data_IF_866521148089
#
_entry.id   IF_866521148089
#
_cell.length_a   1.000
_cell.length_b   1.000
_cell.length_c   1.000
_cell.angle_alpha   90.00
_cell.angle_beta   90.00
_cell.angle_gamma   90.00
#
_symmetry.space_group_name_H-M   'P 1'
#
loop_
_entity.id
_entity.type
_entity.pdbx_description
1 polymer ?
#
# COMPACT_ATOMS: atom_id res chain seq x y z
N UNK A 1 25.74 -33.90 37.03
CA UNK A 1 25.30 -35.53 38.04
C UNK A 1 23.80 -35.15 37.03
N UNK A 2 23.92 -36.45 36.16
CA UNK A 2 22.88 -37.04 35.58
C UNK A 2 21.71 -36.40 35.07
N UNK A 3 21.81 -36.76 33.71
CA UNK A 3 20.90 -37.57 32.37
C UNK A 3 19.56 -37.35 33.00
N UNK A 4 19.04 -36.29 31.50
CA UNK A 4 17.48 -36.55 31.43
C UNK A 4 17.48 -36.10 29.56
N UNK A 5 17.15 -38.08 29.52
CA UNK A 5 17.38 -38.66 28.33
C UNK A 5 16.24 -37.53 27.15
N UNK A 6 16.77 -37.66 26.18
CA UNK A 6 16.45 -36.88 24.48
C UNK A 6 14.68 -38.27 24.41
N UNK A 7 13.70 -37.67 23.91
CA UNK A 7 12.75 -38.66 23.39
C UNK A 7 12.43 -37.39 22.31
N UNK A 8 13.08 -38.28 21.05
CA UNK A 8 12.86 -37.78 19.61
C UNK A 8 11.34 -38.08 19.18
N UNK A 9 10.00 -36.99 19.13
CA UNK A 9 9.05 -37.54 18.69
C UNK A 9 9.33 -37.30 17.33
N UNK A 10 9.53 -37.69 16.35
CA UNK A 10 9.26 -37.56 14.75
C UNK A 10 8.24 -37.33 14.60
N UNK A 11 7.77 -35.74 14.57
CA UNK A 11 6.77 -35.19 13.67
C UNK A 11 7.09 -34.34 11.87
N UNK A 12 6.81 -35.23 11.10
CA UNK A 12 7.21 -34.44 9.67
C UNK A 12 6.42 -33.18 9.83
N UNK A 13 6.97 -32.85 9.33
CA UNK A 13 6.44 -30.76 8.95
C UNK A 13 5.47 -30.98 8.07
N UNK A 14 4.52 -30.46 8.11
CA UNK A 14 3.15 -30.04 7.41
C UNK A 14 4.25 -29.54 5.62
N UNK A 15 3.48 -30.13 4.82
CA UNK A 15 4.17 -29.95 3.37
C UNK A 15 4.29 -28.34 3.25
N UNK A 16 5.29 -27.66 3.10
CA UNK A 16 5.77 -26.32 2.77
C UNK A 16 5.85 -26.20 1.00
N UNK A 17 5.39 -26.90 0.12
CA UNK A 17 4.96 -26.85 -0.96
C UNK A 17 4.18 -25.54 -1.80
N UNK A 18 3.37 -25.08 -0.89
CA UNK A 18 2.16 -23.94 -1.60
C UNK A 18 2.71 -22.43 -1.10
N UNK A 19 3.46 -21.87 -0.73
CA UNK A 19 4.11 -21.22 -0.42
C UNK A 19 5.33 -20.68 -1.70
N UNK A 20 5.58 -21.34 -2.09
CA UNK A 20 6.79 -20.92 -3.07
C UNK A 20 6.23 -20.38 -4.23
N UNK A 21 5.75 -20.22 -5.19
CA UNK A 21 5.39 -20.03 -6.38
C UNK A 21 5.39 -18.46 -6.88
N UNK A 22 5.90 -17.66 -6.07
CA UNK A 22 5.38 -16.38 -6.65
C UNK A 22 6.86 -15.59 -6.27
N UNK A 23 8.29 -16.44 -6.26
CA UNK A 23 9.68 -16.04 -6.01
C UNK A 23 10.31 -16.69 -7.66
N UNK A 24 10.57 -15.28 -8.54
CA UNK A 24 11.86 -15.73 -9.52
C UNK A 24 12.67 -16.35 -8.41
N UNK A 25 13.59 -17.53 -9.57
CA UNK A 25 14.55 -17.80 -9.04
C UNK A 25 15.72 -16.55 -7.96
N UNK A 26 16.40 -17.55 -7.20
CA UNK A 26 17.05 -17.06 -6.06
C UNK A 26 18.74 -15.85 -7.06
N UNK A 27 18.92 -16.41 -8.09
CA UNK A 27 19.19 -15.43 -9.37
C UNK A 27 18.82 -14.88 -9.72
N UNK A 28 17.58 -14.49 -10.24
CA UNK A 28 16.50 -13.42 -10.91
C UNK A 28 16.58 -12.28 -9.55
N UNK A 29 16.47 -12.82 -7.97
CA UNK A 29 15.93 -11.75 -7.10
C UNK A 29 17.54 -10.93 -6.99
N UNK A 30 18.42 -12.07 -7.38
CA UNK A 30 19.78 -11.20 -6.68
C UNK A 30 20.28 -10.23 -7.96
N UNK A 31 20.14 -10.59 -9.31
CA UNK A 31 19.71 -9.56 -10.67
C UNK A 31 18.80 -8.33 -10.44
N UNK A 32 17.93 -8.38 -10.25
CA UNK A 32 16.01 -7.51 -9.55
C UNK A 32 16.59 -6.29 -8.52
N UNK A 33 17.33 -6.86 -7.50
CA UNK A 33 17.80 -6.05 -6.31
C UNK A 33 19.26 -4.96 -6.60
N UNK A 34 19.76 -5.32 -7.48
CA UNK A 34 21.42 -5.19 -7.35
C UNK A 34 21.22 -3.73 -8.64
N UNK A 35 20.15 -3.38 -9.16
CA UNK A 35 20.44 -2.66 -9.98
C UNK A 35 19.29 -1.05 -9.75
N UNK A 36 19.77 -0.18 -9.52
CA UNK A 36 19.50 0.85 -8.92
C UNK A 36 18.35 1.92 -10.31
N UNK A 37 19.29 1.10 -11.30
CA UNK A 37 18.79 2.16 -12.72
C UNK A 37 17.53 1.26 -12.97
N UNK A 38 16.40 1.84 -13.42
CA UNK A 38 15.12 1.72 -13.62
C UNK A 38 15.38 2.31 -15.49
N UNK A 39 14.81 1.38 -16.44
CA UNK A 39 14.24 1.79 -17.98
C UNK A 39 13.84 3.47 -18.13
N UNK A 40 14.04 4.30 -18.45
CA UNK A 40 13.16 5.27 -19.35
C UNK A 40 12.77 4.86 -20.49
N UNK A 41 11.82 4.14 -20.17
CA UNK A 41 10.96 4.01 -21.48
C UNK A 41 9.96 5.02 -22.01
N UNK A 42 10.29 5.75 -23.00
CA UNK A 42 9.53 7.02 -23.19
C UNK A 42 7.97 6.82 -23.25
N UNK A 43 7.76 5.37 -23.48
CA UNK A 43 6.19 4.98 -23.52
C UNK A 43 5.40 4.15 -22.29
N UNK A 44 6.54 3.97 -21.30
CA UNK A 44 6.27 3.04 -19.97
C UNK A 44 5.59 3.73 -19.13
N UNK A 45 4.89 5.14 -19.21
CA UNK A 45 4.30 5.55 -18.21
C UNK A 45 3.22 4.50 -18.02
N UNK A 46 2.72 4.48 -16.61
CA UNK A 46 1.69 3.79 -15.85
C UNK A 46 0.24 3.98 -17.04
N UNK A 47 -0.73 3.15 -17.08
CA UNK A 47 -1.83 3.63 -17.79
C UNK A 47 -2.62 4.85 -17.08
N UNK A 48 -2.49 5.89 -17.83
CA UNK A 48 -3.48 7.05 -17.54
C UNK A 48 -5.07 6.83 -17.82
N UNK A 49 -5.97 6.72 -16.33
CA UNK A 49 -7.14 6.64 -16.59
C UNK A 49 -7.81 7.98 -16.40
N UNK A 50 -9.02 8.81 -17.23
CA UNK A 50 -9.87 9.82 -16.62
C UNK A 50 -11.08 8.97 -16.21
N UNK A 51 -11.24 8.94 -14.85
CA UNK A 51 -12.52 8.77 -14.02
C UNK A 51 -13.20 9.50 -14.08
N UNK A 52 -13.51 10.32 -14.69
CA UNK A 52 -14.56 11.30 -14.66
C UNK A 52 -15.80 10.91 -14.41
N UNK A 53 -15.83 9.64 -15.56
CA UNK A 53 -17.16 8.93 -15.57
C UNK A 53 -17.52 7.51 -14.87
N UNK A 54 -16.63 7.49 -13.84
CA UNK A 54 -17.48 7.26 -12.62
C UNK A 54 -18.26 8.08 -11.65
N UNK A 55 -18.55 9.07 -12.30
CA UNK A 55 -19.30 10.26 -11.61
C UNK A 55 -20.72 10.60 -11.64
N UNK A 56 -20.79 9.60 -13.74
CA UNK A 56 -21.82 9.69 -13.93
C UNK A 56 -23.21 9.06 -13.88
N UNK A 57 -24.40 9.60 -13.31
CA UNK A 57 -25.52 8.88 -13.37
C UNK A 57 -25.75 7.26 -13.68
N UNK A 58 -25.28 7.97 -15.09
CA UNK A 58 -25.41 6.47 -16.15
C UNK A 58 -24.21 4.95 -15.92
N UNK A 59 -25.39 4.02 -15.84
CA UNK A 59 -24.10 2.86 -15.48
C UNK A 59 -23.35 2.59 -16.46
N UNK A 60 -23.28 2.72 -18.01
CA UNK A 60 -22.84 2.60 -19.10
C UNK A 60 -21.44 3.37 -19.19
N UNK A 61 -21.80 4.45 -18.51
CA UNK A 61 -20.05 5.45 -18.68
C UNK A 61 -19.55 4.88 -17.29
N UNK A 62 -20.14 4.36 -16.29
CA UNK A 62 -19.41 3.70 -15.03
C UNK A 62 -18.92 2.72 -15.78
N UNK A 63 -19.48 2.14 -16.28
CA UNK A 63 -19.16 0.31 -16.80
C UNK A 63 -17.78 0.58 -17.86
N UNK A 64 -17.82 1.54 -18.58
CA UNK A 64 -17.01 2.04 -19.77
C UNK A 64 -15.68 2.18 -18.64
N UNK A 65 -15.74 3.01 -17.77
CA UNK A 65 -14.22 3.70 -17.18
C UNK A 65 -13.69 2.25 -16.38
N UNK A 66 -14.90 1.49 -15.95
CA UNK A 66 -14.89 0.03 -14.96
C UNK A 66 -13.83 -1.11 -16.09
N UNK A 67 -14.04 -1.03 -16.87
CA UNK A 67 -13.20 -2.02 -18.27
C UNK A 67 -11.77 -1.43 -18.35
N UNK A 68 -11.83 -0.05 -18.20
CA UNK A 68 -10.25 0.24 -18.69
C UNK A 68 -9.40 0.10 -16.93
N UNK A 69 -10.08 0.30 -15.84
CA UNK A 69 -9.93 0.27 -14.90
C UNK A 69 -9.16 -1.90 -14.63
N UNK A 70 -9.93 -2.40 -15.20
CA UNK A 70 -10.08 -3.80 -15.02
C UNK A 70 -8.95 -4.39 -16.38
N UNK A 71 -9.17 -3.62 -17.16
CA UNK A 71 -7.44 -4.32 -17.69
C UNK A 71 -6.11 -3.93 -18.06
N UNK A 72 -6.09 -2.54 -17.00
CA UNK A 72 -4.81 -1.98 -16.23
C UNK A 72 -4.41 -3.02 -15.25
N UNK A 73 -5.86 -3.35 -14.25
CA UNK A 73 -5.46 -4.46 -12.96
C UNK A 73 -5.09 -5.85 -13.73
N UNK A 74 -5.44 -6.47 -14.63
CA UNK A 74 -5.05 -7.40 -15.51
C UNK A 74 -3.24 -7.29 -15.81
N UNK A 75 -3.03 -6.59 -16.82
CA UNK A 75 -2.12 -6.23 -17.28
C UNK A 75 -0.95 -5.63 -16.30
N UNK A 76 -0.98 -4.62 -15.42
CA UNK A 76 0.00 -4.21 -14.63
C UNK A 76 0.02 -4.42 -13.00
N UNK A 77 -1.20 -4.04 -13.02
CA UNK A 77 -1.67 -3.56 -11.11
C UNK A 77 -1.37 -2.41 -10.91
N UNK A 78 -1.31 -1.50 -11.65
CA UNK A 78 -0.66 -0.07 -11.24
C UNK A 78 -1.52 0.76 -12.72
N UNK A 79 -2.54 1.82 -12.45
CA UNK A 79 -2.57 3.14 -13.09
C UNK A 79 -2.67 4.25 -12.40
N UNK A 80 -2.43 5.48 -12.99
CA UNK A 80 -3.09 6.45 -12.57
C UNK A 80 -4.34 6.73 -13.04
N UNK A 81 -4.94 7.97 -12.13
CA UNK A 81 -6.63 8.71 -12.20
C UNK A 81 -6.09 9.66 -12.13
N UNK A 82 -6.87 10.51 -13.19
CA UNK A 82 -7.21 11.60 -13.57
C UNK A 82 -8.72 12.35 -13.33
N UNK A 83 -8.81 13.24 -12.81
CA UNK A 83 -10.36 13.80 -13.15
C UNK A 83 -11.53 13.04 -11.76
N UNK A 84 -10.61 12.96 -10.97
CA UNK A 84 -10.58 11.98 -9.30
C UNK A 84 -11.41 13.23 -8.29
N UNK A 85 -11.88 14.59 -8.99
CA UNK A 85 -12.88 15.32 -7.65
C UNK A 85 -12.23 14.91 -6.31
N UNK A 86 -10.98 15.10 -6.39
CA UNK A 86 -10.19 16.03 -4.89
C UNK A 86 -9.94 17.05 -5.38
N UNK A 87 -10.09 18.00 -4.33
CA UNK A 87 -9.63 19.52 -4.38
C UNK A 87 -8.16 19.48 -4.48
N UNK A 88 -7.43 20.41 -5.69
CA UNK A 88 -6.20 20.31 -5.53
C UNK A 88 -5.48 21.06 -4.24
N UNK A 89 -6.26 22.36 -4.06
CA UNK A 89 -5.95 22.90 -2.71
C UNK A 89 -5.89 21.85 -1.61
N UNK A 90 -6.69 20.97 -1.83
CA UNK A 90 -6.56 20.11 -0.08
C UNK A 90 -5.15 18.99 -0.51
N UNK A 91 -4.91 18.77 -1.83
CA UNK A 91 -3.74 18.20 -2.05
C UNK A 91 -2.14 18.71 -1.80
N UNK A 92 -2.40 20.14 -2.23
CA UNK A 92 -1.22 20.74 -1.97
C UNK A 92 -1.42 21.77 -0.09
N UNK A 93 -2.24 21.44 0.07
CA UNK A 93 -2.16 21.40 2.11
C UNK A 93 -1.65 20.72 2.89
N UNK A 94 -1.85 18.80 1.99
CA UNK A 94 -0.96 17.62 3.12
C UNK A 94 0.37 17.66 2.46
N UNK A 95 0.57 18.00 1.42
CA UNK A 95 2.29 18.48 0.93
C UNK A 95 2.60 19.50 2.35
N UNK A 96 2.01 20.74 2.26
CA UNK A 96 2.91 21.83 2.90
C UNK A 96 2.85 21.16 4.63
N UNK A 97 1.63 20.49 4.96
CA UNK A 97 1.81 20.14 6.21
C UNK A 97 2.92 18.61 6.46
N UNK A 98 3.12 18.03 5.60
CA UNK A 98 4.41 17.49 5.18
C UNK A 98 5.68 17.81 5.10
N UNK A 99 5.23 18.68 4.84
CA UNK A 99 6.91 19.50 5.09
C UNK A 99 7.19 20.34 6.01
N UNK A 100 5.57 21.02 6.51
CA UNK A 100 6.00 21.73 8.14
C UNK A 100 6.31 20.66 9.11
N UNK A 101 5.64 19.51 8.94
CA UNK A 101 6.10 18.20 9.99
C UNK A 101 7.46 17.77 10.08
N UNK A 102 7.70 17.33 8.89
CA UNK A 102 9.47 16.82 8.53
C UNK A 102 10.48 17.73 9.16
N UNK A 103 9.79 18.88 8.67
CA UNK A 103 11.02 20.17 8.94
C UNK A 103 11.06 20.41 10.51
N UNK A 104 10.60 19.86 11.65
CA UNK A 104 10.87 19.90 13.04
C UNK A 104 12.10 19.64 13.28
N UNK A 105 12.60 20.18 14.40
CA UNK A 105 13.74 19.03 15.33
C UNK A 105 13.20 17.71 15.73
N UNK A 106 14.20 16.96 15.33
CA UNK A 106 14.37 15.55 15.61
C UNK A 106 13.61 15.28 16.90
N UNK A 107 13.90 15.94 18.11
CA UNK A 107 13.29 15.53 18.88
C UNK A 107 11.95 15.91 19.22
N UNK A 108 11.21 16.75 18.59
CA UNK A 108 9.65 17.25 18.44
C UNK A 108 9.03 15.99 17.97
N UNK A 109 9.52 15.34 16.51
CA UNK A 109 8.93 14.62 15.60
C UNK A 109 8.98 12.95 16.69
N UNK A 110 10.31 12.95 17.12
CA UNK A 110 10.46 11.63 18.26
C UNK A 110 9.45 11.64 19.66
N UNK A 111 9.33 12.64 20.21
CA UNK A 111 7.60 13.01 20.71
C UNK A 111 6.88 12.19 20.12
N UNK A 112 6.60 12.05 19.13
CA UNK A 112 5.05 11.58 18.23
C UNK A 112 5.94 9.75 18.07
N UNK A 113 6.72 9.67 18.27
CA UNK A 113 7.27 8.29 17.92
C UNK A 113 5.95 7.05 17.54
N UNK A 114 5.87 6.11 16.59
CA UNK A 114 4.79 5.27 16.98
C UNK A 114 4.84 4.09 17.43
N UNK A 115 6.12 4.10 18.46
CA UNK A 115 6.46 3.23 19.42
C UNK A 115 5.86 3.50 20.59
N UNK A 116 5.02 4.29 21.10
CA UNK A 116 3.88 4.90 21.58
C UNK A 116 2.87 4.41 21.68
N UNK A 117 2.08 4.04 20.51
CA UNK A 117 1.05 4.08 19.73
C UNK A 117 0.74 2.44 19.79
N UNK A 118 -0.34 1.73 20.64
CA UNK A 118 -0.63 0.66 19.87
C UNK A 118 -1.64 0.35 19.13
N UNK A 119 -2.05 1.48 18.33
CA UNK A 119 -2.34 0.84 16.78
C UNK A 119 -1.62 1.75 15.56
N UNK A 120 -0.12 1.69 16.11
CA UNK A 120 0.90 1.98 15.30
C UNK A 120 0.92 2.89 14.30
N UNK A 121 0.62 4.09 15.47
CA UNK A 121 0.25 5.52 14.98
C UNK A 121 1.43 6.44 15.57
N UNK A 122 1.30 7.45 14.29
CA UNK A 122 2.59 8.66 14.67
C UNK A 122 3.89 8.92 13.85
N UNK A 123 4.97 9.09 14.65
CA UNK A 123 6.30 9.34 13.38
C UNK A 123 7.10 8.02 13.58
N UNK A 124 7.56 7.15 12.30
CA UNK A 124 8.40 6.55 12.15
C UNK A 124 9.92 7.53 11.84
N UNK A 125 10.76 7.25 12.44
CA UNK A 125 11.97 7.71 12.29
C UNK A 125 12.95 7.04 11.29
N UNK A 126 13.95 7.99 10.46
CA UNK A 126 14.75 7.54 9.34
C UNK A 126 15.44 6.15 9.63
N UNK A 127 15.34 5.31 8.50
CA UNK A 127 15.39 4.28 8.63
C UNK A 127 15.14 3.33 9.82
N UNK A 128 13.74 3.71 10.54
CA UNK A 128 12.79 2.74 11.11
C UNK A 128 12.07 1.25 10.70
N UNK A 129 12.54 1.50 9.29
CA UNK A 129 11.92 0.16 8.56
C UNK A 129 13.30 -0.75 7.63
N UNK A 130 12.86 -1.43 7.32
CA UNK A 130 13.51 -2.81 6.26
C UNK A 130 12.33 -3.57 5.76
N UNK A 131 11.59 -2.87 4.70
CA UNK A 131 10.78 -3.72 3.84
C UNK A 131 11.41 -4.80 2.87
N UNK A 132 12.45 -4.81 2.26
CA UNK A 132 13.11 -6.08 1.79
C UNK A 132 13.74 -6.91 2.49
N UNK A 133 13.96 -7.88 2.50
CA UNK A 133 14.92 -8.72 3.52
C UNK A 133 16.58 -9.16 2.75
N UNK A 134 17.16 -9.05 3.91
CA UNK A 134 18.55 -8.51 3.78
C UNK A 134 19.05 -7.14 2.90
N UNK A 135 18.50 -6.42 2.51
CA UNK A 135 18.36 -5.17 2.31
C UNK A 135 18.76 -3.88 3.39
N UNK A 136 19.91 -2.83 2.76
CA UNK A 136 20.04 -1.98 4.21
C UNK A 136 18.79 -1.13 4.37
N UNK A 137 18.44 -0.85 5.39
CA UNK A 137 17.12 0.01 6.31
C UNK A 137 16.55 1.04 5.20
N UNK A 138 15.81 1.06 4.92
CA UNK A 138 14.96 2.47 4.01
C UNK A 138 15.21 3.50 4.55
N UNK A 139 15.89 4.20 3.50
CA UNK A 139 16.15 5.65 3.35
C UNK A 139 15.11 6.98 3.51
N UNK A 140 14.12 6.64 4.17
CA UNK A 140 12.89 7.40 4.68
C UNK A 140 12.35 7.49 6.01
N UNK A 141 11.35 8.70 6.59
CA UNK A 141 10.99 8.94 7.24
C UNK A 141 9.51 8.79 7.49
N UNK A 142 8.38 8.28 8.29
CA UNK A 142 6.79 8.61 8.21
C UNK A 142 6.30 8.61 9.26
N UNK A 143 5.12 9.37 8.55
CA UNK A 143 3.74 9.43 10.27
C UNK A 143 2.70 9.15 9.63
N UNK A 144 2.01 8.33 10.83
CA UNK A 144 0.85 7.08 10.35
C UNK A 144 -0.32 7.72 11.12
N UNK A 145 -1.45 7.94 10.39
CA UNK A 145 -2.32 8.52 10.36
C UNK A 145 -3.73 7.23 10.24
N UNK A 146 -4.39 7.01 11.18
CA UNK A 146 -5.30 6.19 10.88
C UNK A 146 -6.89 7.06 11.27
N UNK A 147 -7.99 6.03 11.42
CA UNK A 147 -9.26 6.42 12.20
C UNK A 147 -9.07 6.91 13.43
N UNK A 148 -9.63 7.90 13.26
CA UNK A 148 -9.53 8.12 15.23
C UNK A 148 -10.69 7.67 16.18
N UNK A 149 -10.03 7.31 16.92
CA UNK A 149 -10.73 6.22 17.41
C UNK A 149 -10.85 6.64 19.43
N UNK A 150 -12.04 6.72 20.10
CA UNK A 150 -11.22 7.25 21.92
C UNK A 150 -10.95 5.92 22.22
N UNK A 151 -10.19 5.92 23.65
CA UNK A 151 -10.20 4.67 24.31
C UNK A 151 -11.08 4.15 24.64
N UNK A 152 -12.38 4.17 24.93
CA UNK A 152 -13.61 3.42 25.47
C UNK A 152 -14.73 3.09 24.16
N UNK A 153 -13.77 3.10 23.06
CA UNK A 153 -14.29 2.58 21.72
C UNK A 153 -14.55 1.21 21.76
N UNK A 154 -15.51 0.34 21.67
CA UNK A 154 -15.39 -1.02 21.42
C UNK A 154 -14.23 -1.85 21.05
N UNK A 155 -14.08 -1.52 19.88
CA UNK A 155 -13.37 -1.97 18.69
C UNK A 155 -11.30 -1.98 19.71
N UNK A 156 -11.08 -0.59 20.33
CA UNK A 156 -10.49 -0.67 20.84
C UNK A 156 -10.30 -1.08 22.28
N UNK A 157 -11.01 -1.25 22.92
CA UNK A 157 -10.76 -1.96 24.09
C UNK A 157 -11.09 -3.48 24.15
N UNK A 158 -11.29 -4.20 22.85
CA UNK A 158 -11.13 -5.56 21.95
C UNK A 158 -9.65 -5.47 22.12
N UNK A 159 -8.88 -4.64 21.72
CA UNK A 159 -7.61 -4.87 20.94
C UNK A 159 -7.81 -4.78 20.14
N UNK A 160 -8.66 -4.99 19.10
CA UNK A 160 -8.84 -4.90 17.72
C UNK A 160 -7.19 -4.45 17.19
N UNK A 161 -6.42 -5.12 16.09
CA UNK A 161 -5.38 -4.88 14.91
C UNK A 161 -5.82 -3.27 14.47
N UNK A 162 -4.51 -2.39 14.45
CA UNK A 162 -4.40 -1.03 14.30
C UNK A 162 -5.27 -0.05 14.49
N UNK A 163 -6.51 -0.54 15.72
CA UNK A 163 -7.85 0.17 16.06
C UNK A 163 -6.40 1.12 17.31
N UNK A 164 -7.53 2.80 17.33
CA UNK A 164 -6.93 3.28 18.69
C UNK A 164 -6.70 4.97 18.25
N UNK A 165 -6.69 5.67 19.04
CA UNK A 165 -6.18 6.90 18.67
C UNK A 165 -4.83 7.44 17.71
N UNK A 166 -5.04 8.43 17.04
CA UNK A 166 -3.55 8.92 16.45
C UNK A 166 -2.51 9.84 17.63
N UNK A 167 -1.64 10.11 16.95
CA UNK A 167 -1.09 11.07 17.94
C UNK A 167 -0.68 11.75 17.04
N UNK A 168 -0.90 13.10 17.18
CA UNK A 168 -1.17 14.95 16.32
C UNK A 168 -0.20 15.50 17.40
N UNK A 169 0.28 15.96 16.11
CA UNK A 169 1.75 17.49 16.47
C UNK A 169 0.73 18.82 16.84
N UNK A 170 0.58 18.98 18.46
CA UNK A 170 -0.25 19.71 18.88
C UNK A 170 0.04 21.18 18.69
N UNK A 171 1.50 21.52 18.03
CA UNK A 171 1.77 23.06 17.76
C UNK A 171 1.67 23.02 16.52
N UNK A 172 1.32 22.07 15.83
CA UNK A 172 0.79 22.39 13.81
C UNK A 172 -0.52 22.39 14.64
N UNK A 173 -1.98 23.51 14.61
CA UNK A 173 -3.18 23.44 14.33
C UNK A 173 -4.07 23.27 13.30
N UNK A 174 -3.28 23.57 12.23
CA UNK A 174 -3.72 23.00 10.75
C UNK A 174 -3.57 21.31 9.99
N UNK A 175 -2.80 20.57 10.90
CA UNK A 175 -1.96 19.42 10.73
C UNK A 175 -3.24 18.53 10.98
N UNK A 176 -3.77 18.56 11.96
CA UNK A 176 -4.88 17.18 12.06
C UNK A 176 -6.29 17.53 11.23
N UNK A 177 -7.03 18.96 11.32
CA UNK A 177 -7.77 19.12 10.38
C UNK A 177 -7.71 19.16 8.54
N UNK A 178 -6.57 19.24 8.25
CA UNK A 178 -5.96 18.97 6.84
C UNK A 178 -6.09 17.57 6.92
N UNK A 179 -5.45 16.37 7.59
CA UNK A 179 -5.29 15.27 7.53
C UNK A 179 -6.32 14.22 7.71
N UNK A 180 -7.32 14.70 8.31
CA UNK A 180 -8.89 14.12 8.78
C UNK A 180 -9.69 14.51 7.66
N UNK A 181 -9.86 15.38 6.58
CA UNK A 181 -9.98 15.94 5.31
C UNK A 181 -9.72 15.11 4.50
N UNK A 182 -8.34 15.19 4.47
CA UNK A 182 -7.99 14.62 2.92
C UNK A 182 -8.15 13.08 3.06
N UNK A 183 -7.94 12.34 4.81
CA UNK A 183 -8.29 10.98 5.00
C UNK A 183 -9.63 10.42 3.95
N UNK A 184 -10.36 11.28 4.52
CA UNK A 184 -12.00 11.08 4.02
C UNK A 184 -12.38 11.30 2.60
N UNK A 185 -11.27 12.34 1.87
CA UNK A 185 -12.02 12.23 0.77
C UNK A 185 -11.37 11.20 -0.18
N UNK A 186 -10.10 10.10 0.12
CA UNK A 186 -9.21 9.19 -0.03
C UNK A 186 -10.39 7.90 0.34
N UNK A 187 -10.78 7.81 1.22
CA UNK A 187 -12.16 6.92 1.63
C UNK A 187 -12.79 6.75 0.21
N UNK A 188 -13.74 7.92 0.13
CA UNK A 188 -14.41 8.40 -0.99
C UNK A 188 -14.63 7.85 -2.24
N UNK A 189 -13.17 8.43 -2.55
CA UNK A 189 -12.39 7.81 -3.71
C UNK A 189 -12.12 6.30 -4.03
N UNK A 190 -11.53 5.81 -2.49
CA UNK A 190 -11.06 4.51 -2.61
C UNK A 190 -12.62 3.92 -2.97
N UNK A 191 -13.61 3.80 -1.94
CA UNK A 191 -14.87 3.03 -2.22
C UNK A 191 -14.98 3.28 -3.65
N UNK A 192 -15.32 4.52 -4.15
CA UNK A 192 -15.81 5.03 -5.57
C UNK A 192 -15.24 3.86 -6.85
N UNK A 193 -13.64 3.29 -6.48
CA UNK A 193 -12.75 2.64 -7.33
C UNK A 193 -12.97 1.14 -6.77
N UNK A 194 -13.22 0.60 -5.64
CA UNK A 194 -13.70 -0.44 -5.33
C UNK A 194 -14.63 -0.73 -6.34
N UNK A 195 -15.81 0.15 -6.55
CA UNK A 195 -16.77 0.34 -7.27
C UNK A 195 -17.17 -0.75 -8.84
N UNK A 196 -15.74 0.40 -9.36
CA UNK A 196 -15.40 0.15 -10.76
C UNK A 196 -14.69 -0.81 -11.04
N UNK A 197 -13.71 -1.18 -9.88
CA UNK A 197 -13.54 -2.92 -9.95
C UNK A 197 -14.42 -4.08 -9.94
N UNK A 198 -15.56 -4.19 -8.92
CA UNK A 198 -16.79 -4.39 -9.13
C UNK A 198 -17.05 -5.04 -10.59
N UNK A 199 -17.30 -3.91 -11.16
CA UNK A 199 -18.02 -3.40 -12.33
C UNK A 199 -16.98 -4.64 -13.52
N UNK A 200 -16.00 -4.19 -13.10
CA UNK A 200 -14.84 -4.67 -14.31
C UNK A 200 -14.79 -6.06 -14.48
N UNK A 201 -14.57 -6.90 -13.02
CA UNK A 201 -15.33 -8.19 -12.77
C UNK A 201 -16.93 -8.90 -13.44
N UNK A 202 -17.68 -8.12 -13.30
CA UNK A 202 -18.92 -8.37 -14.02
C UNK A 202 -19.51 -8.64 -12.77
N UNK A 203 -19.80 -8.11 -11.56
CA UNK A 203 -20.16 -8.08 -10.28
C UNK A 203 -21.17 -6.61 -9.93
N UNK A 204 -22.08 -6.87 -9.27
CA UNK A 204 -22.94 -5.07 -8.76
C UNK A 204 -21.80 -4.18 -8.40
N UNK A 205 -22.31 -3.43 -8.34
CA UNK A 205 -21.50 -2.07 -8.43
C UNK A 205 -21.06 -2.30 -6.74
N UNK A 206 -22.02 -2.24 -5.98
CA UNK A 206 -22.62 -2.19 -4.50
C UNK A 206 -21.45 -3.73 -3.74
N UNK A 207 -21.04 -4.42 -4.94
CA UNK A 207 -20.63 -5.87 -4.46
C UNK A 207 -19.60 -5.56 -3.01
N UNK A 208 -18.93 -4.63 -3.17
CA UNK A 208 -17.44 -4.88 -2.01
C UNK A 208 -18.23 -3.46 -1.22
N UNK A 209 -19.38 -3.01 -0.98
CA UNK A 209 -19.58 -2.26 0.19
C UNK A 209 -19.67 -2.71 1.09
N UNK A 210 -19.96 -3.72 1.55
CA UNK A 210 -19.49 -4.45 3.21
C UNK A 210 -17.79 -4.51 3.51
N UNK A 211 -16.83 -4.68 2.48
CA UNK A 211 -15.79 -4.06 2.47
C UNK A 211 -15.32 -2.85 3.03
N UNK A 212 -15.85 -1.73 1.82
CA UNK A 212 -15.84 -0.07 2.12
C UNK A 212 -16.30 0.16 3.61
N UNK A 213 -17.31 -0.45 3.84
CA UNK A 213 -17.31 0.07 5.16
C UNK A 213 -16.99 -0.50 6.40
N UNK A 214 -16.70 0.74 7.36
CA UNK A 214 -16.28 0.88 8.24
C UNK A 214 -14.87 0.42 8.03
N UNK A 215 -13.98 0.77 6.93
CA UNK A 215 -12.69 0.62 6.58
C UNK A 215 -11.14 0.49 7.82
N UNK A 216 -10.73 0.11 7.84
CA UNK A 216 -9.04 -0.15 8.49
C UNK A 216 -8.48 0.77 7.20
N UNK A 217 -8.24 1.75 7.12
CA UNK A 217 -7.43 2.84 6.61
C UNK A 217 -6.20 3.56 7.07
N UNK A 218 -5.22 3.34 6.19
CA UNK A 218 -4.15 4.50 6.98
C UNK A 218 -3.43 4.93 5.55
N UNK A 219 -3.56 6.48 6.30
CA UNK A 219 -2.57 7.62 5.57
C UNK A 219 -1.20 7.90 6.02
N UNK A 220 -0.23 7.60 5.09
CA UNK A 220 1.12 7.79 5.46
C UNK A 220 1.87 9.36 5.13
N UNK A 221 2.08 9.55 6.04
CA UNK A 221 2.93 10.72 5.26
C UNK A 221 4.20 10.43 4.77
N UNK A 222 5.30 10.66 3.89
CA UNK A 222 6.29 10.04 3.89
C UNK A 222 7.40 11.05 3.25
N UNK A 223 8.51 11.09 4.41
CA UNK A 223 10.14 12.45 3.24
C UNK A 223 10.90 11.02 2.90
N UNK A 224 11.60 11.27 1.67
CA UNK A 224 12.64 10.72 1.50
C UNK A 224 13.79 11.70 1.20
N UNK A 225 14.80 11.87 1.86
CA UNK A 225 16.13 12.74 1.86
C UNK A 225 16.53 12.40 0.82
N UNK A 226 17.72 13.52 -0.11
CA UNK A 226 18.32 12.72 -1.17
C UNK A 226 19.10 11.91 -0.73
N UNK A 227 19.86 11.02 -1.58
CA UNK A 227 20.48 9.49 -1.51
C UNK A 227 21.90 10.10 -1.11
N UNK A 228 22.56 9.98 0.07
CA UNK A 228 24.01 10.34 0.73
C UNK A 228 24.90 9.60 -0.15
N UNK A 229 25.91 10.49 -0.93
CA UNK A 229 27.02 10.24 -1.58
C UNK A 229 27.60 8.91 -0.94
N UNK A 230 27.96 8.26 0.30
CA UNK A 230 28.63 7.21 1.07
C UNK A 230 26.82 6.53 1.00
N UNK A 231 26.08 6.37 0.76
CA UNK A 231 24.97 5.18 0.77
C UNK A 231 25.36 3.90 0.86
N UNK A 232 24.71 3.15 1.09
CA UNK A 232 25.21 1.16 1.49
C UNK A 232 24.94 1.23 0.13
N UNK A 233 25.45 0.06 -0.16
CA UNK A 233 25.10 -0.65 -1.36
C UNK A 233 24.08 -1.63 -1.32
N UNK A 234 22.76 -0.68 -2.47
CA UNK A 234 21.53 -1.17 -2.82
C UNK A 234 20.70 -0.57 -1.59
N UNK A 235 21.37 0.44 -0.58
CA UNK A 235 20.35 1.34 0.25
C UNK A 235 19.08 2.15 -0.72
N UNK A 236 18.00 2.25 -0.42
CA UNK A 236 16.73 2.44 -1.01
C UNK A 236 16.14 3.54 -0.40
N UNK A 237 14.87 4.37 -0.54
CA UNK A 237 14.15 5.15 -0.52
C UNK A 237 13.09 4.13 -0.11
N UNK A 238 12.28 3.16 -0.35
CA UNK A 238 11.78 2.29 -0.40
C UNK A 238 12.23 0.72 -0.61
N UNK A 239 12.43 -0.19 -0.17
CA UNK A 239 12.86 -1.28 -0.45
C UNK A 239 11.49 -2.38 -1.61
N UNK A 240 11.66 -3.05 -2.18
CA UNK A 240 11.00 -3.94 -3.09
C UNK A 240 9.78 -4.73 -2.22
N UNK A 241 8.31 -4.36 -2.71
CA UNK A 241 7.56 -4.87 -1.97
C UNK A 241 6.11 -4.94 -2.31
N UNK A 242 5.25 -5.61 -2.16
CA UNK A 242 3.74 -5.40 -2.32
C UNK A 242 3.16 -4.86 -1.39
N UNK A 243 1.73 -4.63 -1.51
CA UNK A 243 0.78 -3.62 -0.76
C UNK A 243 0.03 -4.87 -0.41
N UNK A 244 0.00 -5.29 1.03
CA UNK A 244 -1.22 -5.79 1.93
C UNK A 244 -2.45 -6.15 1.55
N UNK A 245 -3.25 -4.62 1.17
CA UNK A 245 -4.73 -4.23 1.79
C UNK A 245 -5.44 -4.45 0.07
N UNK A 246 -6.30 -3.45 -0.14
CA UNK A 246 -7.56 -4.02 -0.71
C UNK A 246 -6.62 -2.82 -2.42
N UNK A 247 -6.87 -1.03 -1.76
CA UNK A 247 -5.78 -0.30 -2.61
C UNK A 247 -4.85 0.51 -1.91
N UNK A 248 -3.93 1.01 -2.82
CA UNK A 248 -3.03 2.06 -2.48
C UNK A 248 -3.73 3.21 -3.39
N UNK A 249 -3.67 4.21 -2.95
CA UNK A 249 -3.82 5.88 -3.48
C UNK A 249 -2.57 6.49 -3.30
N UNK A 250 -2.03 6.79 -4.02
CA UNK A 250 -0.88 7.01 -3.78
C UNK A 250 -0.44 9.04 -4.60
N UNK A 251 -0.71 9.84 -3.87
CA UNK A 251 -0.47 11.33 -3.91
C UNK A 251 1.35 11.42 -4.33
N UNK A 252 2.00 11.89 -5.16
CA UNK A 252 3.32 11.89 -5.45
C UNK A 252 3.70 13.54 -5.64
N UNK A 253 5.04 13.95 -5.44
CA UNK A 253 5.09 15.41 -5.13
C UNK A 253 6.02 15.22 -6.87
N UNK A 254 6.49 16.32 -7.31
CA UNK A 254 6.85 16.17 -8.59
C UNK A 254 8.56 15.27 -8.52
N UNK A 255 8.96 15.68 -7.46
CA UNK A 255 10.16 14.11 -7.38
C UNK A 255 9.86 13.04 -7.92
N UNK A 256 10.87 12.57 -9.06
CA UNK A 256 10.53 10.84 -9.70
C UNK A 256 10.92 10.21 -8.34
N UNK A 257 10.88 8.85 -8.36
CA UNK A 257 11.02 7.89 -7.27
C UNK A 257 10.79 6.43 -7.59
N UNK A 258 9.37 6.45 -7.78
CA UNK A 258 8.79 5.25 -7.73
C UNK A 258 9.21 4.85 -8.99
N UNK A 259 9.27 3.03 -8.27
CA UNK A 259 10.03 2.14 -9.71
C UNK A 259 8.75 1.05 -9.62
N UNK A 260 8.50 0.88 -10.61
CA UNK A 260 7.60 -0.76 -10.36
C UNK A 260 7.96 -1.94 -11.64
N UNK A 261 7.83 -3.19 -11.12
CA UNK A 261 8.43 -4.27 -11.78
C UNK A 261 7.95 -4.75 -12.65
N UNK A 262 8.00 -4.34 -14.17
CA UNK A 262 7.53 -5.33 -15.36
C UNK A 262 8.03 -6.55 -15.60
N UNK A 263 6.78 -6.95 -15.62
CA UNK A 263 7.34 -8.75 -15.70
C UNK A 263 7.42 -9.11 -17.28
N UNK A 264 7.11 -8.24 -18.57
CA UNK A 264 7.53 -8.59 -19.69
C UNK A 264 8.32 -8.32 -20.10
N UNK A 265 9.04 -7.34 -19.53
CA UNK A 265 10.45 -6.85 -19.71
C UNK A 265 11.76 -7.29 -18.86
N UNK A 266 11.01 -8.18 -17.63
CA UNK A 266 11.97 -8.39 -16.30
C UNK A 266 12.51 -7.05 -15.73
N UNK A 267 12.31 -5.99 -15.97
CA UNK A 267 13.05 -4.92 -15.19
C UNK A 267 12.25 -3.71 -14.47
N UNK A 268 12.72 -2.73 -13.72
CA UNK A 268 12.19 -1.56 -13.49
C UNK A 268 11.65 -0.70 -14.23
N UNK A 269 10.58 -0.24 -14.17
CA UNK A 269 10.42 0.67 -14.85
C UNK A 269 9.98 2.16 -13.82
N UNK A 270 10.23 3.46 -14.25
CA UNK A 270 9.89 4.55 -13.56
C UNK A 270 8.76 5.03 -13.71
N UNK A 271 7.53 5.05 -12.65
CA UNK A 271 6.57 5.66 -12.56
C UNK A 271 6.64 6.73 -12.51
N UNK A 272 6.48 7.86 -13.15
CA UNK A 272 7.22 9.54 -13.53
C UNK A 272 5.35 10.03 -12.96
N UNK A 273 5.88 11.08 -11.68
CA UNK A 273 4.73 11.89 -11.39
C UNK A 273 4.15 12.42 -12.39
N UNK A 274 3.05 12.21 -12.50
CA UNK A 274 1.70 12.77 -14.00
C UNK A 274 1.20 14.10 -12.85
N UNK A 275 1.01 15.70 -12.87
CA UNK A 275 0.30 16.33 -11.98
C UNK A 275 -0.94 16.44 -11.85
N UNK A 276 -1.82 16.48 -10.95
CA UNK A 276 -3.51 16.32 -10.65
C UNK A 276 -3.97 14.86 -11.13
N UNK A 277 -2.92 13.89 -10.48
CA UNK A 277 -3.23 12.65 -10.82
C UNK A 277 -2.92 11.79 -8.94
N UNK A 278 -3.07 10.18 -8.88
CA UNK A 278 -3.08 9.72 -8.09
C UNK A 278 -2.79 8.86 -8.76
N UNK A 279 -1.51 7.55 -8.44
CA UNK A 279 -1.26 6.56 -8.90
C UNK A 279 -1.73 5.54 -7.82
N UNK A 280 -2.81 4.30 -8.41
CA UNK A 280 -3.31 3.28 -8.02
C UNK A 280 -2.33 2.26 -8.25
N UNK A 281 -2.70 1.31 -7.15
CA UNK A 281 -1.78 0.01 -7.10
C UNK A 281 -3.11 -0.83 -6.14
N UNK A 282 -2.94 -2.25 -6.80
CA UNK A 282 -3.56 -2.99 -6.13
C UNK A 282 -2.53 -3.71 -4.93
N UNK A 283 -3.36 -4.17 -3.68
CA UNK A 283 -2.88 -5.16 -3.17
C UNK A 283 -3.30 -6.17 -2.86
N UNK A 284 -2.42 -7.70 -2.30
CA UNK A 284 -2.89 -8.42 -2.05
C UNK A 284 -3.71 -8.86 -1.77
N UNK A 285 -5.01 -8.39 -1.55
CA UNK A 285 -6.36 -9.18 -1.27
C UNK A 285 -7.02 -8.70 -2.45
N UNK A 286 -6.86 -8.05 -3.12
CA UNK A 286 -7.34 -8.04 -4.57
C UNK A 286 -6.59 -9.52 -5.40
N UNK A 287 -5.46 -9.59 -5.53
CA UNK A 287 -5.44 -10.74 -5.78
C UNK A 287 -5.81 -12.10 -5.36
N UNK A 288 -5.87 -12.17 -4.50
CA UNK A 288 -6.71 -13.04 -3.40
C UNK A 288 -8.17 -13.00 -4.04
N UNK A 289 -8.78 -12.45 -4.09
CA UNK A 289 -10.21 -12.08 -4.95
C UNK A 289 -10.43 -12.77 -5.92
N UNK A 290 -9.06 -12.45 -6.86
CA UNK A 290 -9.06 -12.35 -8.36
C UNK A 290 -8.73 -13.49 -8.69
N UNK A 291 -8.17 -14.38 -7.68
CA UNK A 291 -7.26 -15.38 -8.12
C UNK A 291 -6.02 -15.09 -8.83
N UNK A 292 -5.72 -14.37 -8.39
CA UNK A 292 -4.20 -13.70 -9.91
C UNK A 292 -4.35 -13.47 -10.88
N UNK A 293 -5.81 -13.30 -11.28
CA UNK A 293 -6.27 -12.54 -12.23
C UNK A 293 -6.05 -11.16 -12.62
N UNK A 294 -6.16 -10.07 -11.33
CA UNK A 294 -5.80 -9.31 -11.28
C UNK A 294 -4.49 -9.02 -10.34
N UNK A 295 -3.50 -7.96 -10.27
CA UNK A 295 -1.93 -8.32 -9.83
C UNK A 295 -1.34 -7.00 -8.18
N UNK A 296 -1.01 -7.66 -7.67
CA UNK A 296 -0.29 -7.06 -6.24
C UNK A 296 1.03 -6.96 -7.08
N UNK A 297 1.32 -6.02 -7.37
CA UNK A 297 3.17 -5.77 -8.34
C UNK A 297 3.86 -5.35 -7.63
N UNK A 298 5.17 -5.86 -7.54
CA UNK A 298 5.93 -5.64 -6.53
C UNK A 298 6.55 -4.22 -7.39
N UNK A 299 6.92 -3.10 -6.38
CA UNK A 299 7.46 -1.66 -6.23
C UNK A 299 8.41 -1.53 -5.00
N UNK A 300 9.32 -0.56 -5.69
CA UNK A 300 9.94 0.16 -4.56
C UNK A 300 10.19 1.49 -4.95
N UNK A 301 11.01 2.52 -4.12
CA UNK A 301 11.18 3.63 -4.19
C UNK A 301 12.79 4.27 -4.19
N UNK A 302 13.19 4.46 -5.27
CA UNK A 302 14.52 5.16 -5.11
C UNK A 302 14.68 6.46 -5.36
N UNK A 303 15.21 7.62 -4.30
CA UNK A 303 15.85 8.77 -4.64
C UNK A 303 16.57 9.10 -5.58
N UNK A 304 17.40 9.12 -6.27
CA UNK A 304 18.81 9.50 -6.62
C UNK A 304 18.51 10.91 -7.68
N UNK A 305 17.55 11.82 -7.19
CA UNK A 305 16.94 12.99 -7.80
C UNK A 305 17.63 14.31 -7.68
N UNK A 306 18.94 13.80 -6.32
CA UNK A 306 19.44 14.89 -5.31
C UNK A 306 18.60 15.73 -4.48
N UNK A 307 16.96 15.70 -4.64
CA UNK A 307 16.46 16.66 -3.51
C UNK A 307 15.11 15.71 -3.01
N UNK A 308 15.02 16.43 -2.01
CA UNK A 308 13.89 15.68 -1.23
C UNK A 308 12.64 15.47 -2.10
N UNK A 309 12.18 14.17 -1.64
CA UNK A 309 10.61 13.66 -2.35
C UNK A 309 9.69 13.38 -1.06
N UNK A 310 8.48 13.99 -1.33
CA UNK A 310 7.29 13.52 -0.53
C UNK A 310 6.40 12.63 -1.62
N UNK A 311 5.76 11.91 -0.66
CA UNK A 311 4.41 11.20 -1.01
C UNK A 311 3.62 10.55 -0.09
N UNK A 312 2.26 10.54 -0.18
CA UNK A 312 1.19 10.50 0.24
C UNK A 312 0.56 9.46 0.49
N UNK A 313 0.84 7.84 0.58
CA UNK A 313 0.39 6.63 0.38
C UNK A 313 -0.96 6.44 1.43
N UNK A 314 -2.47 6.29 0.81
CA UNK A 314 -3.41 5.99 1.29
C UNK A 314 -3.51 4.60 0.98
N UNK A 315 -3.65 3.70 2.32
CA UNK A 315 -3.85 2.51 2.43
C UNK A 315 -5.25 1.80 2.67
N UNK A 316 -5.80 1.36 1.49
CA UNK A 316 -7.21 1.27 1.89
C UNK A 316 -7.43 -0.31 1.96
N UNK A 317 -7.74 -0.27 3.01
CA UNK A 317 -7.56 -1.95 3.69
C UNK A 317 -9.19 -2.61 4.09
N UNK A 318 -9.86 -1.86 3.83
CA UNK A 318 -11.34 -2.49 4.10
C UNK A 318 -11.98 -2.75 5.92
N UNK A 319 -12.59 -3.36 5.33
CA UNK A 319 -13.34 -3.50 6.85
C UNK A 319 -12.66 -4.54 7.31
N UNK A 320 -12.50 -5.05 8.87
CA UNK A 320 -11.56 -5.86 9.18
C UNK A 320 -12.09 -7.40 10.05
N UNK A 321 -13.20 -7.20 9.05
CA UNK A 321 -14.35 -8.55 9.57
C UNK A 321 -14.97 -9.09 8.41
N UNK A 322 -14.22 -8.59 7.02
CA UNK A 322 -14.79 -8.86 6.14
C UNK A 322 -13.97 -10.10 5.45
N UNK A 323 -15.07 -11.25 4.68
CA UNK A 323 -13.87 -12.44 4.68
C UNK A 323 -13.58 -12.30 2.86
N UNK A 324 -12.26 -12.20 2.88
CA UNK A 324 -11.80 -12.14 1.39
C UNK A 324 -11.16 -13.64 1.10
N UNK A 325 -12.28 -14.06 0.32
CA UNK A 325 -12.36 -15.75 -0.51
C UNK A 325 -12.75 -15.12 -1.99
N UNK A 326 -11.96 -16.02 -3.23
CA UNK A 326 -11.94 -16.19 -4.18
C UNK A 326 -13.06 -15.80 -5.13
N UNK A 327 -13.41 -14.82 -5.69
CA UNK A 327 -14.92 -14.97 -6.09
C UNK A 327 -14.95 -15.70 -7.22
N UNK A 328 -16.12 -16.80 -7.00
CA UNK A 328 -16.82 -17.58 -8.24
C UNK A 328 -16.56 -16.92 -9.74
N UNK A 329 -16.58 -15.37 -10.27
CA UNK A 329 -16.46 -15.08 -11.33
C UNK A 329 -14.65 -15.34 -11.73
N UNK A 330 -13.86 -15.53 -10.34
CA UNK A 330 -12.69 -15.34 -11.17
C UNK A 330 -11.87 -17.00 -11.29
N UNK A 331 -13.05 -18.42 -11.15
CA UNK A 331 -12.77 -19.69 -10.66
C UNK A 331 -12.96 -20.05 -12.60
N UNK A 332 -12.04 -20.45 -13.20
CA UNK A 332 -12.09 -21.29 -14.37
C UNK A 332 -13.33 -22.59 -13.77
N UNK A 333 -14.20 -23.49 -14.66
CA UNK A 333 -14.76 -24.70 -14.55
C UNK A 333 -13.79 -25.35 -13.97
N UNK A 334 -14.09 -26.37 -12.78
CA UNK A 334 -13.20 -27.12 -12.29
C UNK A 334 -11.56 -26.85 -11.51
N UNK A 335 -12.01 -25.38 -11.51
CA UNK A 335 -10.35 -24.61 -10.68
C UNK A 335 -10.98 -24.64 -9.16
N UNK A 336 -9.83 -25.12 -8.93
CA UNK A 336 -10.02 -24.38 -7.06
C UNK A 336 -9.33 -22.93 -6.67
N UNK A 337 -9.96 -22.72 -5.62
CA UNK A 337 -8.96 -21.14 -4.91
C UNK A 337 -7.88 -21.52 -4.55
N UNK A 338 -6.86 -21.02 -5.18
CA UNK A 338 -5.35 -20.53 -5.09
C UNK A 338 -5.18 -20.24 -3.42
N UNK A 339 -5.95 -19.36 -2.86
CA UNK A 339 -5.72 -18.80 -1.57
C UNK A 339 -7.04 -19.45 -0.60
N UNK A 340 -6.55 -20.08 0.72
CA UNK A 340 -8.16 -19.94 1.91
C UNK A 340 -8.34 -18.71 1.74
N UNK A 341 -9.63 -18.71 2.23
CA UNK A 341 -10.90 -17.86 2.92
C UNK A 341 -10.03 -17.17 4.13
N UNK A 342 -9.93 -16.27 4.27
CA UNK A 342 -9.50 -15.30 5.71
C UNK A 342 -10.16 -13.96 5.62
N UNK A 343 -10.42 -13.75 6.91
CA UNK A 343 -10.48 -12.10 6.76
C UNK A 343 -9.74 -11.14 6.84
N UNK A 344 -10.08 -10.23 6.86
CA UNK A 344 -8.70 -8.69 6.68
C UNK A 344 -7.68 -8.04 7.45
N UNK A 345 -8.60 -8.46 8.75
CA UNK A 345 -7.90 -8.46 10.24
C UNK A 345 -6.72 -9.58 10.17
N UNK A 346 -6.80 -11.07 9.63
CA UNK A 346 -6.26 -12.34 9.85
C UNK A 346 -4.68 -11.67 8.67
N UNK A 347 -5.20 -11.23 7.62
CA UNK A 347 -4.41 -10.98 6.78
C UNK A 347 -3.18 -10.51 7.18
N UNK A 348 -3.72 -9.21 7.92
CA UNK A 348 -2.99 -8.03 8.16
C UNK A 348 -2.02 -8.16 9.02
N UNK A 349 -2.35 -8.80 10.12
CA UNK A 349 -2.31 -9.42 11.06
C UNK A 349 -0.85 -10.72 10.26
N UNK A 350 -1.07 -11.22 9.67
CA UNK A 350 0.19 -12.12 9.20
C UNK A 350 1.31 -11.97 8.17
N UNK A 351 0.57 -10.37 7.45
CA UNK A 351 1.48 -9.82 7.08
C UNK A 351 2.55 -8.84 7.30
N UNK A 352 1.83 -8.45 8.93
CA UNK A 352 2.57 -7.50 9.26
C UNK A 352 3.85 -8.44 10.40
N UNK A 353 3.08 -10.00 11.26
CA UNK A 353 4.37 -10.68 11.53
C UNK A 353 5.66 -11.16 10.47
N UNK A 354 5.25 -11.31 9.25
CA UNK A 354 6.14 -11.65 8.47
C UNK A 354 7.37 -10.78 7.83
N UNK A 355 6.69 -9.16 7.96
CA UNK A 355 7.28 -8.07 7.90
C UNK A 355 8.54 -7.29 8.79
N UNK A 356 7.70 -7.40 10.23
CA UNK A 356 8.31 -6.94 11.60
C UNK A 356 8.55 -7.39 12.91
N UNK A 357 8.19 -9.20 11.85
CA UNK A 357 7.95 -10.13 13.60
C UNK A 357 9.67 -10.89 13.77
#
# INVERSE_FOLDING_TARGET
LLDILCFCAQHDPPDTALAGRHFASAEQDRAMNQSLCARHLEAAALPLIDIAGLFSPDLAERTAVAERIGAACREVGFFCVANHGVDPALQQAVFEQARVFFSQPEAGKRALDKVFSKANRGYEPLRGQVLEAGAPADLKEGFYIGEELAEDDPRVLAGRFNHGANQWPTELADFRPTMERYRDAMNALAARLMGAIALSLQLPEEHFAGFCRDSMSTLRLLHYPPQPANAAPGEKGCGAHTDFGGLTLLLQDENPGLQVWDRHSKSWIHAAPVPGTYVVNLGDMIARWTNDQYRSTLHRVVNISGRERYSVPFFFSGNPDHLVECLPTCLAPGEAPRYPAVTVEEHHREMYRRTYG
#
